data_IF_280991224939
#
_entry.id   IF_280991224939
#
_cell.length_a   1.000
_cell.length_b   1.000
_cell.length_c   1.000
_cell.angle_alpha   90.00
_cell.angle_beta   90.00
_cell.angle_gamma   90.00
#
_symmetry.space_group_name_H-M   'P 1'
#
loop_
_entity.id
_entity.type
_entity.pdbx_description
1 polymer ?
#
# COMPACT_ATOMS: atom_id res chain seq x y z
N UNK A 1 -14.94 -33.70 -4.52
CA UNK A 1 -15.69 -34.90 -4.61
C UNK A 1 -15.44 -34.93 -2.98
N UNK A 2 -16.54 -34.46 -2.19
CA UNK A 2 -15.95 -34.26 -0.58
C UNK A 2 -15.87 -35.32 0.26
N UNK A 3 -14.63 -35.20 0.82
CA UNK A 3 -14.56 -36.46 1.74
C UNK A 3 -14.37 -35.54 3.52
N UNK A 4 -15.89 -35.57 3.88
CA UNK A 4 -16.02 -34.95 5.20
C UNK A 4 -14.63 -36.00 6.09
N UNK A 5 -14.34 -35.31 6.89
CA UNK A 5 -13.30 -35.48 8.76
C UNK A 5 -13.98 -35.33 9.70
N UNK A 6 -14.27 -36.77 10.25
CA UNK A 6 -15.22 -37.00 11.56
C UNK A 6 -13.73 -37.03 12.49
N UNK A 7 -13.90 -36.36 13.81
CA UNK A 7 -13.69 -36.74 15.29
C UNK A 7 -14.38 -35.91 16.27
N UNK A 8 -14.83 -36.66 16.95
CA UNK A 8 -14.69 -38.02 18.32
C UNK A 8 -15.92 -37.35 19.37
N UNK A 9 -16.10 -38.70 19.62
CA UNK A 9 -17.49 -38.76 20.30
C UNK A 9 -17.33 -38.33 21.99
N UNK A 10 -18.08 -37.27 22.24
CA UNK A 10 -18.06 -37.35 24.38
C UNK A 10 -20.03 -37.42 24.12
N UNK A 11 -20.06 -37.72 25.45
CA UNK A 11 -21.22 -38.45 26.03
C UNK A 11 -21.75 -36.78 26.65
N UNK A 12 -22.74 -36.09 25.48
CA UNK A 12 -23.83 -35.19 25.48
C UNK A 12 -24.45 -34.96 23.93
N UNK A 13 -25.98 -35.05 24.10
CA UNK A 13 -26.43 -35.23 22.80
C UNK A 13 -26.47 -33.46 22.43
N UNK A 14 -25.84 -32.73 22.47
CA UNK A 14 -25.79 -31.12 22.18
C UNK A 14 -25.33 -31.10 20.68
N UNK A 15 -25.66 -30.32 19.68
CA UNK A 15 -25.18 -30.13 18.67
C UNK A 15 -25.40 -28.30 19.13
N UNK A 16 -23.80 -28.22 19.07
CA UNK A 16 -23.78 -26.52 19.31
C UNK A 16 -23.33 -26.31 17.66
N UNK A 17 -24.39 -25.30 17.33
CA UNK A 17 -23.95 -24.13 15.67
C UNK A 17 -22.51 -23.87 16.33
N UNK A 18 -21.59 -24.18 15.61
CA UNK A 18 -20.19 -22.91 15.95
C UNK A 18 -20.41 -21.77 15.07
N UNK A 19 -20.22 -20.75 15.61
CA UNK A 19 -20.36 -19.29 15.51
C UNK A 19 -19.53 -18.87 14.41
N UNK A 20 -19.42 -18.55 13.16
CA UNK A 20 -18.20 -18.92 11.97
C UNK A 20 -18.21 -17.60 12.39
N UNK A 21 -19.46 -16.10 12.92
CA UNK A 21 -19.22 -14.81 12.67
C UNK A 21 -18.41 -14.19 13.47
N UNK A 22 -17.78 -14.83 14.04
CA UNK A 22 -17.23 -13.69 15.28
C UNK A 22 -15.47 -13.93 14.60
N UNK A 23 -14.95 -14.84 14.54
CA UNK A 23 -13.79 -14.85 13.35
C UNK A 23 -13.04 -13.59 12.77
N UNK A 24 -13.87 -13.84 12.13
CA UNK A 24 -13.94 -13.31 10.44
C UNK A 24 -13.81 -11.48 11.18
N UNK A 25 -14.75 -11.34 11.81
CA UNK A 25 -14.36 -9.68 12.48
C UNK A 25 -13.02 -9.24 12.97
N UNK A 26 -12.49 -10.23 13.95
CA UNK A 26 -11.60 -9.88 14.60
C UNK A 26 -10.26 -10.14 13.58
N UNK A 27 -10.43 -11.15 12.33
CA UNK A 27 -9.20 -10.91 11.71
C UNK A 27 -9.20 -10.29 10.68
N UNK A 28 -10.27 -9.24 10.71
CA UNK A 28 -10.32 -8.38 9.50
C UNK A 28 -10.06 -7.00 10.38
N UNK A 29 -10.16 -6.70 11.41
CA UNK A 29 -9.21 -5.21 12.14
C UNK A 29 -7.69 -6.12 12.47
N UNK A 30 -7.33 -6.89 12.41
CA UNK A 30 -6.04 -7.26 12.42
C UNK A 30 -5.47 -6.78 10.93
N UNK A 31 -5.89 -6.62 10.12
CA UNK A 31 -5.55 -5.95 8.55
C UNK A 31 -5.93 -4.94 8.33
N UNK A 32 -6.52 -4.39 8.96
CA UNK A 32 -6.90 -2.69 8.83
C UNK A 32 -8.07 -2.59 7.23
N UNK A 33 -8.23 -4.30 7.42
CA UNK A 33 -9.49 -4.03 6.30
C UNK A 33 -10.77 -2.79 6.75
N UNK A 34 -11.30 -2.96 8.31
CA UNK A 34 -12.42 -1.80 8.58
C UNK A 34 -12.28 -0.36 7.82
N UNK A 35 -11.12 0.14 6.86
CA UNK A 35 -10.47 1.13 6.54
C UNK A 35 -11.01 1.09 4.92
N UNK A 36 -11.52 -0.11 4.36
CA UNK A 36 -12.12 -0.04 2.91
C UNK A 36 -13.54 -0.92 3.12
N UNK A 37 -14.61 -0.37 3.22
CA UNK A 37 -15.66 -0.51 3.78
C UNK A 37 -16.53 -1.50 2.63
N UNK A 38 -15.97 -1.22 1.26
CA UNK A 38 -16.49 -1.86 0.39
C UNK A 38 -16.41 -3.93 0.03
N UNK A 39 -15.07 -2.94 0.49
CA UNK A 39 -14.47 -5.19 0.81
C UNK A 39 -15.27 -5.75 1.79
N UNK A 40 -15.66 -5.34 2.69
CA UNK A 40 -16.65 -6.27 3.80
C UNK A 40 -18.46 -6.34 3.12
N UNK A 41 -18.39 -5.91 2.21
CA UNK A 41 -19.75 -5.98 1.45
C UNK A 41 -20.61 -5.13 2.18
N UNK A 42 -20.39 -3.59 2.81
CA UNK A 42 -20.99 -2.54 3.26
C UNK A 42 -21.44 -2.03 1.73
N UNK A 43 -22.58 -2.16 1.05
CA UNK A 43 -22.68 -1.17 0.48
C UNK A 43 -22.97 0.69 1.23
N UNK A 44 -21.51 1.24 0.48
CA UNK A 44 -21.59 2.97 0.95
C UNK A 44 -23.06 3.51 0.84
N UNK A 45 -23.92 3.73 1.83
CA UNK A 45 -25.46 4.35 1.88
C UNK A 45 -24.82 5.81 2.20
N UNK A 46 -24.93 6.69 1.57
CA UNK A 46 -24.87 7.95 1.64
C UNK A 46 -26.04 8.62 2.42
N UNK A 47 -25.88 9.57 3.36
CA UNK A 47 -26.81 10.02 4.26
C UNK A 47 -27.30 11.02 3.93
N UNK A 48 -28.97 11.23 3.82
CA UNK A 48 -29.71 12.60 3.30
C UNK A 48 -29.01 13.70 3.65
N UNK A 49 -28.68 13.56 5.08
CA UNK A 49 -28.35 15.24 5.61
C UNK A 49 -26.92 15.49 4.57
N UNK A 50 -25.85 14.65 4.79
CA UNK A 50 -24.34 14.28 4.02
C UNK A 50 -24.79 15.29 2.40
N UNK A 51 -25.46 14.19 1.88
CA UNK A 51 -25.88 14.58 0.43
C UNK A 51 -26.47 16.18 0.11
N UNK A 52 -27.24 16.36 0.86
CA UNK A 52 -27.87 17.88 0.23
C UNK A 52 -26.93 18.74 0.83
N UNK A 53 -25.91 18.56 1.78
CA UNK A 53 -24.63 19.76 2.63
C UNK A 53 -23.33 19.39 2.53
N UNK A 54 -22.37 18.24 1.72
CA UNK A 54 -21.37 17.64 1.56
C UNK A 54 -21.24 17.27 0.37
N UNK A 55 -22.35 17.24 -0.59
CA UNK A 55 -21.86 16.45 -1.83
C UNK A 55 -21.31 15.31 -1.67
N UNK A 56 -21.95 14.12 -0.89
CA UNK A 56 -22.40 12.88 -1.08
C UNK A 56 -23.03 12.75 -2.11
N UNK A 57 -23.33 11.38 -3.22
CA UNK A 57 -23.76 10.86 -4.15
C UNK A 57 -23.15 11.55 -5.70
N UNK A 58 -21.82 11.78 -5.82
CA UNK A 58 -21.05 11.58 -7.16
C UNK A 58 -19.91 10.35 -6.58
N UNK A 59 -20.16 9.27 -6.08
CA UNK A 59 -19.32 8.32 -6.13
C UNK A 59 -19.29 7.80 -7.48
N UNK A 60 -19.60 7.32 -8.29
CA UNK A 60 -19.79 7.11 -9.48
C UNK A 60 -19.03 7.96 -10.22
N UNK A 61 -19.39 9.13 -10.10
CA UNK A 61 -18.38 9.93 -11.13
C UNK A 61 -16.99 10.20 -10.60
N UNK A 62 -16.58 10.04 -8.98
CA UNK A 62 -15.68 10.13 -8.40
C UNK A 62 -14.81 8.53 -9.20
N UNK A 63 -15.27 7.89 -8.96
CA UNK A 63 -14.78 6.47 -9.19
C UNK A 63 -14.27 6.39 -10.86
N UNK A 64 -15.31 6.91 -11.64
CA UNK A 64 -14.73 7.23 -13.14
C UNK A 64 -13.59 8.19 -12.86
N UNK A 65 -13.61 9.18 -12.45
CA UNK A 65 -12.30 10.13 -12.41
C UNK A 65 -11.26 9.76 -11.77
N UNK A 66 -11.49 8.43 -11.16
CA UNK A 66 -10.28 8.17 -10.17
C UNK A 66 -9.72 7.10 -11.05
N UNK A 67 -10.36 6.15 -11.68
CA UNK A 67 -9.96 5.19 -13.01
C UNK A 67 -9.21 5.95 -14.04
N UNK A 68 -9.99 7.17 -14.61
CA UNK A 68 -9.04 7.80 -15.62
C UNK A 68 -8.10 8.32 -15.56
N UNK A 69 -7.87 8.73 -14.16
CA UNK A 69 -6.25 9.33 -13.36
C UNK A 69 -5.01 7.88 -13.43
N UNK A 70 -5.85 6.98 -12.68
CA UNK A 70 -5.24 5.44 -12.17
C UNK A 70 -4.74 5.19 -14.03
N UNK A 71 -5.03 5.01 -14.68
CA UNK A 71 -5.51 4.99 -16.30
C UNK A 71 -4.31 6.02 -17.04
N UNK A 72 -3.92 6.70 -16.80
CA UNK A 72 -3.01 8.30 -17.29
C UNK A 72 -1.98 8.24 -17.01
N UNK A 73 -1.60 7.90 -15.49
CA UNK A 73 -0.53 7.67 -14.72
C UNK A 73 0.03 6.31 -14.75
N UNK A 74 -0.70 5.27 -15.64
CA UNK A 74 -0.10 4.10 -16.07
C UNK A 74 0.38 4.37 -17.15
N UNK A 75 -0.13 5.15 -18.28
CA UNK A 75 0.24 5.22 -19.06
C UNK A 75 1.41 6.51 -19.43
N UNK A 76 1.56 7.23 -18.47
CA UNK A 76 2.51 8.55 -18.44
C UNK A 76 3.83 8.30 -17.69
N UNK A 77 3.10 7.96 -16.18
CA UNK A 77 4.44 7.72 -15.32
C UNK A 77 5.41 6.84 -15.48
N UNK A 78 6.86 7.33 -15.79
CA UNK A 78 7.71 6.64 -15.94
C UNK A 78 7.79 5.38 -14.31
N UNK A 79 7.70 6.56 -13.80
CA UNK A 79 7.64 5.13 -12.13
C UNK A 79 6.74 4.35 -12.56
N UNK A 80 5.67 4.61 -12.60
CA UNK A 80 4.48 3.72 -12.76
C UNK A 80 4.88 2.48 -13.76
N UNK A 81 5.37 2.95 -14.94
CA UNK A 81 5.91 1.50 -15.98
C UNK A 81 7.11 0.77 -15.09
N UNK A 82 7.71 1.63 -14.88
CA UNK A 82 8.92 0.80 -14.48
C UNK A 82 8.23 -0.20 -13.61
N UNK A 83 7.70 0.43 -13.02
CA UNK A 83 6.88 -0.53 -11.43
C UNK A 83 5.85 -1.78 -12.39
N UNK A 84 5.45 -1.56 -13.17
CA UNK A 84 4.42 -2.56 -13.61
C UNK A 84 5.68 -3.63 -14.84
N UNK A 85 6.35 -3.11 -15.53
CA UNK A 85 7.57 -4.07 -16.04
C UNK A 85 8.54 -5.06 -14.93
N UNK A 86 8.64 -4.47 -13.82
CA UNK A 86 9.17 -4.89 -12.52
C UNK A 86 8.36 -6.08 -12.32
N UNK A 87 7.26 -6.16 -12.31
CA UNK A 87 6.11 -6.80 -11.89
C UNK A 87 5.69 -8.14 -12.34
N UNK A 88 6.08 -7.79 -14.18
CA UNK A 88 5.46 -8.47 -15.29
C UNK A 88 7.12 -9.68 -14.87
N UNK A 89 7.77 -8.80 -14.76
CA UNK A 89 9.41 -9.64 -15.29
C UNK A 89 9.54 -10.40 -13.83
N UNK A 90 8.99 -10.62 -12.77
CA UNK A 90 8.75 -10.87 -11.51
C UNK A 90 7.85 -12.17 -11.22
N UNK A 91 7.46 -11.88 -12.29
CA UNK A 91 5.97 -13.20 -12.41
C UNK A 91 4.99 -12.78 -11.83
N UNK A 92 4.95 -11.63 -11.64
CA UNK A 92 3.33 -11.56 -11.01
C UNK A 92 3.12 -9.57 -12.02
N UNK A 93 2.51 -9.71 -13.28
CA UNK A 93 1.94 -9.36 -14.39
C UNK A 93 0.66 -8.75 -13.64
N UNK A 94 0.43 -7.03 -13.94
CA UNK A 94 -0.64 -6.73 -13.27
C UNK A 94 -1.71 -6.03 -14.98
N UNK A 95 -2.92 -7.21 -14.11
CA UNK A 95 -3.81 -6.51 -15.20
C UNK A 95 -4.70 -5.47 -14.23
N UNK A 96 -4.45 -4.58 -14.84
CA UNK A 96 -5.18 -3.28 -14.47
C UNK A 96 -7.06 -3.48 -13.78
N UNK A 97 -7.67 -4.08 -14.34
CA UNK A 97 -9.01 -4.29 -14.59
C UNK A 97 -9.56 -5.28 -13.01
N UNK A 98 -8.10 -6.08 -13.11
CA UNK A 98 -8.27 -6.92 -11.73
C UNK A 98 -7.43 -6.59 -10.26
N UNK A 99 -6.23 -5.86 -10.45
CA UNK A 99 -5.53 -5.83 -9.65
C UNK A 99 -5.67 -3.98 -8.94
N UNK A 100 -6.02 -3.22 -9.96
CA UNK A 100 -6.56 -2.14 -9.22
C UNK A 100 -8.00 -1.65 -9.18
N UNK A 101 -8.48 -1.52 -8.07
CA UNK A 101 -9.60 -0.44 -7.70
C UNK A 101 -9.92 0.61 -7.06
N UNK A 102 -10.83 1.10 -7.47
CA UNK A 102 -10.95 2.74 -7.29
C UNK A 102 -12.24 2.40 -6.21
N UNK A 103 -11.62 3.05 -4.76
CA UNK A 103 -12.96 2.48 -3.86
C UNK A 103 -13.50 3.83 -2.96
N UNK A 104 -14.54 3.84 -2.12
CA UNK A 104 -14.57 5.15 -1.14
C UNK A 104 -13.49 4.30 -0.02
N UNK A 105 -12.57 4.96 0.97
CA UNK A 105 -12.29 4.18 2.37
C UNK A 105 -12.49 5.74 3.06
N UNK A 106 -11.75 5.22 4.23
CA UNK A 106 -11.31 6.34 5.55
C UNK A 106 -10.76 7.16 5.15
N UNK A 107 -11.00 8.55 5.74
CA UNK A 107 -10.61 9.45 5.41
C UNK A 107 -8.79 9.50 5.69
N UNK A 108 -8.45 9.40 6.93
CA UNK A 108 -6.89 8.50 7.08
C UNK A 108 -6.28 7.66 6.05
N UNK A 109 -6.73 7.00 5.11
CA UNK A 109 -5.82 6.44 3.96
C UNK A 109 -6.16 7.27 2.93
N UNK A 110 -5.08 6.72 2.05
CA UNK A 110 -5.00 6.81 0.15
C UNK A 110 -5.20 6.06 -0.36
N UNK A 111 -4.59 4.45 0.29
CA UNK A 111 -4.55 3.38 -0.72
C UNK A 111 -4.51 2.77 0.26
N UNK A 112 -3.94 1.10 -0.38
CA UNK A 112 -3.50 0.18 0.18
C UNK A 112 -3.57 -0.92 -0.51
N UNK A 113 -2.29 -1.93 -0.45
CA UNK A 113 -2.26 -3.22 -1.08
C UNK A 113 -3.45 -4.50 -0.32
N UNK A 114 -3.72 -4.96 -0.97
CA UNK A 114 -4.32 -6.74 -0.13
C UNK A 114 -4.09 -7.68 -1.13
N UNK A 115 -2.86 -8.01 -0.08
CA UNK A 115 -2.55 -9.16 -0.49
C UNK A 115 -3.40 -10.77 -0.76
N UNK A 116 -4.67 -10.81 0.00
CA UNK A 116 -5.91 -11.43 0.11
C UNK A 116 -6.22 -11.94 -1.92
N UNK A 117 -6.74 -10.02 -2.31
CA UNK A 117 -7.24 -10.20 -3.65
C UNK A 117 -6.01 -9.95 -4.83
N UNK A 118 -4.98 -9.66 -4.43
CA UNK A 118 -4.18 -9.50 -4.91
C UNK A 118 -4.39 -7.66 -5.51
N UNK A 119 -4.80 -6.93 -4.90
CA UNK A 119 -5.40 -5.76 -5.45
C UNK A 119 -4.34 -4.59 -4.64
N UNK A 120 -4.97 -3.63 -5.32
CA UNK A 120 -4.19 -1.98 -4.87
C UNK A 120 -5.40 -1.46 -4.74
N UNK A 121 -5.93 -0.68 -3.58
CA UNK A 121 -7.17 0.08 -3.47
C UNK A 121 -6.56 1.58 -3.68
N UNK A 122 -6.89 2.85 -5.03
CA UNK A 122 -6.81 3.64 -4.43
C UNK A 122 -8.09 4.51 -4.21
N UNK A 123 -8.02 5.60 -2.94
CA UNK A 123 -9.42 5.81 -2.03
C UNK A 123 -9.50 7.00 -2.43
N UNK A 124 -11.02 6.84 -3.67
CA UNK A 124 -11.57 8.19 -4.65
C UNK A 124 -11.75 9.43 -4.04
N UNK A 125 -12.02 9.21 -2.62
CA UNK A 125 -12.59 10.58 -1.98
C UNK A 125 -11.16 10.83 -1.37
N UNK A 126 -9.90 10.62 -1.36
CA UNK A 126 -9.51 11.25 -0.98
C UNK A 126 -7.97 11.33 -1.89
N UNK A 127 -7.40 10.79 -2.26
CA UNK A 127 -6.78 10.60 -3.79
C UNK A 127 -7.29 11.17 -5.30
N UNK A 128 -7.66 12.53 -5.03
CA UNK A 128 -8.13 13.50 -5.79
C UNK A 128 -7.75 13.63 -7.00
N UNK A 129 -6.06 13.83 -7.15
CA UNK A 129 -5.28 15.15 -7.76
C UNK A 129 -4.32 13.53 -8.46
N UNK A 130 -4.12 14.22 -9.74
CA UNK A 130 -3.10 12.44 -10.64
C UNK A 130 -1.77 12.47 -9.76
N UNK A 131 -1.07 13.49 -9.66
CA UNK A 131 -0.22 13.07 -8.83
C UNK A 131 0.14 13.13 -7.53
N UNK A 132 -0.95 12.80 -7.13
CA UNK A 132 -1.32 11.89 -5.76
C UNK A 132 -1.51 10.83 -5.91
N UNK A 133 -2.60 10.13 -6.74
CA UNK A 133 -2.90 9.06 -7.20
C UNK A 133 -1.67 8.23 -7.61
N UNK A 134 -0.24 8.92 -8.66
CA UNK A 134 0.83 8.13 -8.71
C UNK A 134 2.07 8.00 -7.96
N UNK A 135 1.54 8.73 -6.65
CA UNK A 135 2.64 8.62 -5.38
C UNK A 135 1.75 7.28 -4.79
N UNK A 136 0.32 7.11 -4.72
CA UNK A 136 -0.36 5.68 -4.38
C UNK A 136 -0.04 4.69 -4.69
N UNK A 137 -0.22 4.77 -6.46
CA UNK A 137 0.40 3.50 -7.06
C UNK A 137 1.12 2.95 -6.83
N UNK A 138 2.73 3.82 -6.70
CA UNK A 138 4.09 3.63 -6.30
C UNK A 138 4.25 2.79 -5.42
N UNK A 139 3.82 3.66 -4.31
CA UNK A 139 3.68 2.85 -3.02
C UNK A 139 3.18 1.41 -2.66
N UNK A 140 1.88 1.75 -3.31
CA UNK A 140 1.22 0.05 -3.31
C UNK A 140 2.03 -0.89 -4.22
N UNK A 141 2.33 -0.42 -4.87
CA UNK A 141 2.81 -1.05 -6.33
C UNK A 141 4.10 -2.35 -5.42
N UNK A 142 4.75 -1.71 -4.45
CA UNK A 142 5.99 -1.91 -4.11
C UNK A 142 5.51 -2.66 -2.87
N UNK A 143 4.23 -2.68 -2.37
CA UNK A 143 4.09 -3.82 -1.51
C UNK A 143 3.28 -4.68 -2.27
N UNK A 144 3.08 -5.02 -3.46
CA UNK A 144 2.76 -6.05 -4.33
C UNK A 144 3.75 -6.23 -4.86
N UNK A 145 4.96 -5.91 -5.54
CA UNK A 145 6.41 -6.36 -5.69
C UNK A 145 6.69 -7.32 -4.36
N UNK A 146 7.20 -6.66 -3.30
CA UNK A 146 7.91 -7.49 -2.32
C UNK A 146 6.74 -8.51 -1.62
N UNK A 147 5.43 -8.29 -1.51
CA UNK A 147 4.99 -10.15 -1.55
C UNK A 147 5.03 -11.02 -2.52
N UNK A 148 4.94 -10.54 -3.83
CA UNK A 148 5.05 -11.43 -5.11
C UNK A 148 6.87 -11.62 -5.08
N UNK A 149 7.91 -11.19 -4.59
CA UNK A 149 9.15 -11.37 -5.04
C UNK A 149 9.39 -12.26 -3.27
N UNK A 150 9.23 -12.29 -2.23
CA UNK A 150 9.78 -12.49 -1.20
C UNK A 150 8.45 -13.54 -0.32
N UNK A 151 9.35 -14.31 0.31
CA UNK A 151 7.98 -14.78 1.59
C UNK A 151 7.30 -13.78 2.98
N UNK A 152 6.62 -13.15 2.36
CA UNK A 152 6.52 -12.01 2.87
C UNK A 152 4.80 -12.36 4.30
N UNK A 153 5.64 -12.56 4.96
CA UNK A 153 4.54 -12.74 6.00
C UNK A 153 3.40 -11.03 6.67
N UNK A 154 2.93 -10.92 6.42
CA UNK A 154 2.57 -9.62 6.85
C UNK A 154 2.06 -9.34 8.62
N UNK A 155 1.60 -10.61 8.75
CA UNK A 155 1.33 -10.71 10.45
C UNK A 155 2.40 -10.75 10.81
N UNK A 156 3.60 -10.68 10.65
CA UNK A 156 5.30 -10.22 11.25
C UNK A 156 5.00 -8.98 11.01
N UNK A 157 5.59 -8.08 12.28
CA UNK A 157 5.63 -6.83 12.20
C UNK A 157 6.94 -5.98 11.67
N UNK A 158 8.01 -7.32 11.22
CA UNK A 158 9.49 -6.68 11.01
C UNK A 158 9.26 -6.87 9.71
N UNK A 159 8.37 -8.27 8.85
CA UNK A 159 8.18 -7.91 7.37
C UNK A 159 7.30 -6.87 7.03
N UNK A 160 6.34 -6.32 7.85
CA UNK A 160 5.35 -4.97 7.58
C UNK A 160 6.26 -3.90 7.74
N UNK A 161 7.51 -3.86 8.69
CA UNK A 161 8.01 -2.87 8.79
C UNK A 161 8.60 -2.41 7.74
N UNK A 162 9.26 -3.84 7.25
CA UNK A 162 10.71 -3.69 5.99
C UNK A 162 10.14 -3.11 4.73
N UNK A 163 8.87 -3.86 4.31
CA UNK A 163 8.13 -3.25 3.40
C UNK A 163 7.78 -1.91 3.43
N UNK A 164 7.16 -1.18 4.51
CA UNK A 164 6.63 -0.17 4.68
C UNK A 164 8.17 0.82 4.46
N UNK A 165 9.36 0.70 4.75
CA UNK A 165 9.95 1.34 4.87
C UNK A 165 10.81 1.49 3.05
N UNK A 166 10.90 0.52 2.54
CA UNK A 166 10.96 0.23 1.09
C UNK A 166 9.51 0.98 0.80
N UNK A 167 8.58 1.18 1.03
CA UNK A 167 7.65 2.08 -0.14
C UNK A 167 7.67 3.22 0.49
N UNK A 168 8.33 3.57 1.54
CA UNK A 168 8.70 5.14 1.79
C UNK A 168 10.02 5.49 1.24
N UNK A 169 10.78 4.72 1.29
CA UNK A 169 11.62 5.16 0.56
C UNK A 169 11.83 5.81 -0.89
N UNK A 170 11.17 4.94 -1.49
CA UNK A 170 10.95 4.62 -2.91
C UNK A 170 10.05 5.80 -3.33
N UNK A 171 9.49 6.00 -2.65
CA UNK A 171 7.95 6.69 -3.46
C UNK A 171 7.42 7.63 -2.71
N UNK A 172 7.71 8.09 -0.87
CA UNK A 172 7.40 9.26 -0.33
C UNK A 172 8.30 10.29 0.18
N UNK A 173 9.16 9.94 0.38
CA UNK A 173 10.38 10.56 1.32
C UNK A 173 11.40 11.15 -0.11
N UNK A 174 11.29 12.39 -0.17
CA UNK A 174 12.70 12.70 -1.10
C UNK A 174 13.36 14.14 -0.64
N UNK A 175 14.46 14.08 -1.52
CA UNK A 175 15.47 14.58 -0.41
C UNK A 175 14.93 16.35 -1.42
N UNK A 176 14.39 17.39 -0.75
CA UNK A 176 14.48 18.70 -1.03
C UNK A 176 13.29 19.39 0.29
N UNK A 177 13.93 19.70 1.18
CA UNK A 177 13.82 21.43 1.23
C UNK A 177 15.34 22.08 2.05
N UNK A 178 15.91 21.40 1.88
CA UNK A 178 17.56 21.95 3.20
C UNK A 178 18.53 22.66 1.93
N UNK A 179 18.82 22.40 0.82
CA UNK A 179 19.46 23.00 -0.68
C UNK A 179 19.02 24.44 -0.73
N UNK A 180 17.71 25.11 -0.58
CA UNK A 180 17.32 26.15 -0.44
C UNK A 180 17.51 27.29 0.15
N UNK A 181 18.00 26.67 1.41
CA UNK A 181 18.14 27.58 2.62
C UNK A 181 19.63 27.51 3.07
N UNK A 182 20.72 27.33 2.13
CA UNK A 182 22.22 27.58 2.69
C UNK A 182 22.72 26.60 3.63
N UNK A 183 21.95 25.70 4.55
CA UNK A 183 22.38 24.64 5.84
C UNK A 183 22.66 23.24 5.52
N UNK A 184 22.87 23.12 4.04
CA UNK A 184 23.07 21.17 3.82
C UNK A 184 24.62 20.88 3.49
N UNK A 185 24.61 20.41 4.59
CA UNK A 185 26.10 19.27 4.59
C UNK A 185 25.32 18.11 4.12
N UNK A 186 25.91 17.12 3.10
CA UNK A 186 24.79 15.51 2.77
C UNK A 186 24.85 14.97 3.71
N UNK A 187 25.46 15.08 5.17
CA UNK A 187 25.21 14.41 6.18
C UNK A 187 23.76 15.04 6.59
N UNK A 188 23.05 16.77 6.34
CA UNK A 188 21.84 16.31 7.27
C UNK A 188 21.01 16.10 6.40
N UNK A 189 21.23 15.89 4.52
CA UNK A 189 19.98 15.44 3.99
C UNK A 189 20.17 14.04 3.84
N UNK A 190 21.04 13.44 4.33
CA UNK A 190 20.85 11.69 4.03
C UNK A 190 19.93 11.71 5.63
N UNK A 191 20.53 12.28 6.70
CA UNK A 191 19.77 12.14 7.95
C UNK A 191 18.03 12.17 8.14
N UNK A 192 17.95 13.36 7.14
CA UNK A 192 16.84 13.53 7.24
C UNK A 192 15.84 12.63 6.43
N UNK A 193 16.01 12.47 5.46
CA UNK A 193 15.51 11.52 4.69
C UNK A 193 15.41 10.07 5.41
N UNK A 194 16.13 9.84 6.11
CA UNK A 194 15.94 8.44 6.94
C UNK A 194 14.77 8.79 8.32
N UNK A 195 15.00 9.99 8.87
CA UNK A 195 14.10 10.33 9.58
C UNK A 195 12.46 10.22 9.24
N UNK A 196 12.59 10.67 7.46
CA UNK A 196 11.22 10.64 7.38
C UNK A 196 10.61 9.25 6.84
N UNK A 197 11.46 8.24 6.35
CA UNK A 197 11.09 7.16 6.32
C UNK A 197 10.78 6.23 7.37
N UNK A 198 11.73 6.43 8.05
CA UNK A 198 11.38 6.27 9.81
C UNK A 198 10.09 6.66 10.42
N UNK A 199 9.74 7.39 10.65
CA UNK A 199 8.20 7.95 10.69
C UNK A 199 7.31 7.72 10.11
N UNK A 200 7.34 7.74 8.46
CA UNK A 200 6.24 7.24 7.77
C UNK A 200 6.14 5.86 7.86
N UNK A 201 7.36 4.97 8.14
CA UNK A 201 6.71 3.55 8.13
C UNK A 201 6.12 3.12 9.72
N UNK A 202 6.82 3.67 10.47
CA UNK A 202 6.41 3.60 12.10
C UNK A 202 4.85 4.34 11.86
N UNK A 203 4.44 5.10 11.20
CA UNK A 203 2.65 5.30 11.69
C UNK A 203 1.98 3.99 10.32
N UNK A 204 2.64 4.04 9.37
CA UNK A 204 2.03 2.52 8.40
C UNK A 204 1.95 1.75 9.24
N UNK A 205 2.60 1.07 10.21
CA UNK A 205 2.62 -0.02 11.23
C UNK A 205 1.58 0.02 12.20
N UNK A 206 1.52 1.23 12.58
CA UNK A 206 0.86 1.72 13.82
C UNK A 206 -1.05 1.56 12.95
N UNK A 207 -1.48 1.93 11.74
CA UNK A 207 -2.17 2.03 11.07
C UNK A 207 -2.75 0.75 11.38
N UNK A 208 -1.97 -0.30 10.72
CA UNK A 208 -2.52 -1.82 10.31
C UNK A 208 -2.26 -2.06 11.62
N UNK A 209 -1.70 -2.72 12.42
CA UNK A 209 -1.87 -3.57 13.40
C UNK A 209 -2.10 -2.67 14.39
N UNK A 210 -2.99 -3.46 15.75
CA UNK A 210 -3.33 -3.20 16.75
C UNK A 210 -1.79 -3.11 17.95
N UNK A 211 -0.30 -2.44 17.52
CA UNK A 211 0.82 -2.32 18.56
C UNK A 211 1.02 -0.87 19.43
N UNK A 212 1.76 -0.80 20.10
CA UNK A 212 1.91 0.21 20.59
C UNK A 212 2.89 1.26 19.38
N UNK A 213 3.06 2.44 19.67
CA UNK A 213 4.44 3.04 19.11
C UNK A 213 5.41 2.68 19.12
N UNK A 214 5.90 2.30 20.10
CA UNK A 214 6.89 2.09 20.73
C UNK A 214 7.51 0.48 20.46
N UNK A 215 6.83 -0.19 20.17
CA UNK A 215 6.69 -1.51 19.58
C UNK A 215 6.92 -1.31 18.11
N UNK A 216 5.90 -0.43 16.92
CA UNK A 216 6.32 -0.10 16.19
C UNK A 216 7.71 0.55 15.75
N UNK A 217 8.06 1.66 16.31
CA UNK A 217 9.30 2.23 16.22
C UNK A 217 10.33 0.91 16.28
N UNK A 218 10.24 0.41 17.21
CA UNK A 218 11.78 -1.04 17.70
C UNK A 218 11.51 -1.77 16.57
N UNK A 219 10.22 -2.06 15.67
CA UNK A 219 10.59 -2.78 14.55
C UNK A 219 11.28 -2.00 13.28
N UNK A 220 10.27 -0.81 13.34
CA UNK A 220 11.27 -0.31 12.06
C UNK A 220 12.75 -0.02 12.25
N UNK A 221 13.08 0.16 13.39
CA UNK A 221 14.95 0.44 13.96
C UNK A 221 15.41 -0.70 13.45
N UNK A 222 15.06 -1.48 14.21
CA UNK A 222 15.09 -3.48 13.86
C UNK A 222 16.04 -3.53 12.50
N UNK A 223 14.60 -3.52 11.26
CA UNK A 223 14.82 -3.60 10.26
C UNK A 223 15.40 -2.49 9.34
N UNK A 224 15.48 -1.47 9.78
CA UNK A 224 15.91 -0.55 8.94
C UNK A 224 17.35 -0.19 8.02
N UNK A 225 18.16 -0.85 8.63
CA UNK A 225 19.52 -1.03 7.82
C UNK A 225 19.07 -1.58 6.70
N UNK A 226 18.58 -2.96 6.19
CA UNK A 226 18.63 -3.53 5.49
C UNK A 226 17.85 -3.19 4.79
N UNK A 227 16.63 -2.79 5.02
CA UNK A 227 15.22 -2.66 4.37
C UNK A 227 15.52 -1.13 3.42
N UNK A 228 15.78 -0.10 4.35
CA UNK A 228 16.35 1.50 3.58
C UNK A 228 17.70 1.06 2.64
N UNK A 229 18.74 0.41 2.43
CA UNK A 229 19.95 -0.25 1.51
C UNK A 229 19.49 -0.82 0.51
N UNK A 230 17.90 -1.72 0.48
CA UNK A 230 17.59 -2.04 -0.51
C UNK A 230 16.52 -0.60 -1.71
N UNK A 231 17.04 -0.82 -2.61
CA UNK A 231 16.57 -0.10 -3.94
C UNK A 231 15.51 -0.77 -4.95
N UNK A 232 15.53 -2.14 -4.55
CA UNK A 232 14.64 -2.63 -5.54
C UNK A 232 13.39 -2.70 -5.68
N UNK A 233 12.58 -2.38 -6.92
CA UNK A 233 13.06 -2.11 -8.52
C UNK A 233 13.23 -1.24 -8.93
N UNK A 234 13.26 0.16 -7.87
CA UNK A 234 13.47 1.46 -8.73
C UNK A 234 15.05 1.61 -8.94
N UNK A 235 15.64 1.25 -8.22
CA UNK A 235 16.82 1.28 -8.64
C UNK A 235 17.86 2.75 -7.91
N UNK A 236 16.95 3.60 -7.28
CA UNK A 236 17.04 4.62 -6.58
C UNK A 236 16.24 5.41 -6.11
N UNK A 237 16.76 6.01 -5.38
CA UNK A 237 15.99 7.10 -4.39
C UNK A 237 15.63 8.36 -5.38
N UNK A 238 14.11 8.69 -5.93
CA UNK A 238 13.64 9.53 -6.32
C UNK A 238 14.05 11.13 -5.47
N UNK A 239 14.39 11.78 -6.54
CA UNK A 239 14.23 13.09 -6.00
C UNK A 239 13.00 14.04 -6.63
N UNK A 240 12.01 14.89 -6.00
CA UNK A 240 11.18 16.09 -6.58
C UNK A 240 11.89 16.70 -7.83
N UNK A 241 10.67 17.12 -8.17
CA UNK A 241 11.11 17.86 -9.57
C UNK A 241 12.30 17.59 -9.98
N UNK A 242 12.62 16.53 -10.15
CA UNK A 242 13.93 15.41 -10.91
C UNK A 242 13.43 15.19 -12.03
N UNK A 243 14.72 14.48 -13.21
CA UNK A 243 14.96 13.33 -14.30
C UNK A 243 14.98 11.76 -13.38
N UNK A 244 14.56 11.66 -11.71
CA UNK A 244 15.20 10.62 -11.37
C UNK A 244 14.12 9.52 -11.73
N UNK A 245 12.77 9.94 -11.91
CA UNK A 245 12.00 8.67 -12.81
C UNK A 245 11.98 8.16 -13.49
N UNK A 246 12.59 9.36 -14.39
CA UNK A 246 12.72 8.72 -16.35
C UNK A 246 14.08 8.20 -16.36
N UNK A 247 15.13 8.68 -15.09
CA UNK A 247 16.06 7.65 -15.19
C UNK A 247 16.02 6.25 -14.83
N UNK A 248 15.53 5.83 -13.64
CA UNK A 248 15.00 5.03 -13.37
C UNK A 248 14.13 3.68 -14.09
N UNK A 249 13.43 4.77 -14.82
CA UNK A 249 12.55 3.93 -15.65
C UNK A 249 13.68 3.53 -17.21
N UNK A 250 14.28 3.80 -17.64
CA UNK A 250 15.26 3.74 -18.95
C UNK A 250 16.86 2.75 -18.22
N UNK A 251 16.98 2.65 -16.96
CA UNK A 251 17.59 1.58 -15.96
C UNK A 251 16.95 0.28 -15.96
N UNK A 252 15.69 -0.05 -15.82
CA UNK A 252 14.88 -1.06 -15.64
C UNK A 252 15.36 -2.26 -16.01
N UNK A 253 15.85 -2.36 -17.80
CA UNK A 253 16.54 -3.05 -18.41
C UNK A 253 17.74 -3.66 -17.47
N UNK A 254 18.39 -3.05 -17.28
CA UNK A 254 19.47 -3.63 -15.86
C UNK A 254 19.47 -4.15 -15.17
N UNK A 255 17.87 -4.41 -14.95
CA UNK A 255 17.56 -5.52 -13.78
C UNK A 255 16.72 -6.11 -14.25
N UNK A 256 16.62 -6.35 -15.74
CA UNK A 256 15.68 -7.16 -16.38
C UNK A 256 14.39 -7.04 -16.31
N UNK A 257 14.26 -5.78 -16.30
CA UNK A 257 12.68 -5.43 -16.53
C UNK A 257 12.31 -4.57 -18.08
N UNK A 258 11.83 -6.12 -18.94
CA UNK A 258 11.59 -6.23 -20.19
C UNK A 258 10.24 -4.98 -20.12
N UNK A 259 10.29 -4.09 -21.27
CA UNK A 259 9.34 -3.40 -21.87
C UNK A 259 8.14 -4.27 -22.43
#
# INVERSE_FOLDING_TARGET
>A
MSQEKYAENTEDGTFHKVEAEKDVKDESVKWGYDLYPERRGENYKPSWSKMMFLGEGRENIDNLNCERKVYACIKRSPLVKLMMNALKSSGCEIDIRRHISCEVCDVSVSGGYDPIFNQIVVCQNVARKEGYIQGVLAHEMIHMFDYCRNDLDFKNIDHLACTEIRAANLTHCSFLSACTQGDASPINIRQQHQECVKTKATHSVIAVRNVTPEEARAAVERVFPKCYADLEPVGRRIRRNSNDMHRAYFEGPLYGYDS
#
